data_IF_889831000648
#
_entry.id   IF_889831000648
#
_cell.length_a   1.000
_cell.length_b   1.000
_cell.length_c   1.000
_cell.angle_alpha   90.00
_cell.angle_beta   90.00
_cell.angle_gamma   90.00
#
_symmetry.space_group_name_H-M   'P 1'
#
loop_
_entity.id
_entity.type
_entity.pdbx_description
1 polymer ?
#
# COMPACT_ATOMS: atom_id res chain seq x y z
N UNK A 1 -67.41 -47.19 24.26
CA UNK A 1 -68.61 -45.91 24.26
C UNK A 1 -67.50 -44.61 24.76
N UNK A 2 -67.16 -44.04 24.30
CA UNK A 2 -67.62 -43.05 23.08
C UNK A 2 -66.93 -42.29 22.24
N UNK A 3 -67.41 -42.22 21.06
CA UNK A 3 -66.79 -41.52 19.45
C UNK A 3 -66.78 -39.96 19.43
N UNK A 4 -66.02 -39.38 18.99
CA UNK A 4 -65.87 -38.03 18.01
C UNK A 4 -66.08 -36.83 18.71
N UNK A 5 -66.42 -35.68 18.24
CA UNK A 5 -65.83 -34.81 16.77
C UNK A 5 -64.24 -34.52 16.46
N UNK A 6 -64.04 -34.14 15.37
CA UNK A 6 -62.68 -33.34 14.64
C UNK A 6 -63.27 -31.96 14.65
N UNK A 7 -62.79 -30.50 14.61
CA UNK A 7 -62.56 -29.62 14.05
C UNK A 7 -61.61 -29.40 12.86
N UNK A 8 -62.12 -28.81 11.90
CA UNK A 8 -61.72 -28.28 10.81
C UNK A 8 -61.12 -27.09 11.10
N UNK A 9 -60.06 -26.14 11.00
CA UNK A 9 -59.87 -24.82 11.09
C UNK A 9 -58.99 -24.47 9.92
N UNK A 10 -59.56 -24.08 9.10
CA UNK A 10 -58.66 -23.19 7.84
C UNK A 10 -58.81 -21.66 8.42
N UNK A 11 -57.92 -21.07 6.99
CA UNK A 11 -57.59 -19.91 6.89
C UNK A 11 -57.10 -18.78 7.80
N UNK A 12 -56.17 -18.13 7.73
CA UNK A 12 -55.56 -17.31 6.01
C UNK A 12 -54.77 -16.96 5.48
N UNK A 13 -55.19 -16.96 4.35
CA UNK A 13 -53.47 -16.54 3.22
C UNK A 13 -53.20 -15.01 3.47
N UNK A 14 -52.51 -15.01 3.78
CA UNK A 14 -51.88 -13.44 4.47
C UNK A 14 -50.98 -12.99 2.95
N UNK A 15 -51.61 -11.41 2.45
CA UNK A 15 -51.83 -11.07 1.49
C UNK A 15 -50.09 -10.67 1.05
N UNK A 16 -50.12 -10.28 -0.56
CA UNK A 16 -49.46 -9.80 -1.70
C UNK A 16 -48.48 -8.52 -0.72
N UNK A 17 -48.06 -8.48 0.09
CA UNK A 17 -47.28 -6.93 0.01
C UNK A 17 -45.89 -7.50 0.06
N UNK A 18 -45.31 -8.89 -0.30
CA UNK A 18 -43.82 -9.11 -0.71
C UNK A 18 -43.42 -8.63 -2.26
N UNK A 19 -44.27 -8.09 -3.06
CA UNK A 19 -43.74 -7.77 -4.21
C UNK A 19 -43.44 -6.17 -4.68
N UNK A 20 -44.35 -5.01 -3.54
CA UNK A 20 -43.70 -3.86 -3.54
C UNK A 20 -42.25 -3.34 -3.36
N UNK A 21 -41.63 -4.14 -2.23
CA UNK A 21 -40.74 -3.93 -1.94
C UNK A 21 -39.21 -3.65 -2.62
N UNK A 22 -39.46 -4.87 -3.94
CA UNK A 22 -38.89 -5.55 -4.58
C UNK A 22 -38.82 -4.77 -5.98
N UNK A 23 -40.22 -5.10 -6.41
CA UNK A 23 -40.30 -3.45 -7.28
C UNK A 23 -39.01 -2.38 -6.88
N UNK A 24 -39.98 -1.91 -5.74
CA UNK A 24 -38.40 -0.21 -5.15
C UNK A 24 -37.25 -0.34 -5.84
N UNK A 25 -36.85 -2.00 -4.99
CA UNK A 25 -35.22 -1.98 -5.20
C UNK A 25 -34.66 -2.07 -6.55
N UNK A 26 -35.55 -2.77 -7.38
CA UNK A 26 -35.35 -2.79 -8.89
C UNK A 26 -35.30 -1.54 -9.51
N UNK A 27 -36.11 -0.54 -9.46
CA UNK A 27 -35.97 0.67 -9.77
C UNK A 27 -34.97 1.76 -9.49
N UNK A 28 -34.54 1.24 -8.02
CA UNK A 28 -33.41 1.98 -7.25
C UNK A 28 -32.44 1.47 -8.12
N UNK A 29 -32.04 0.45 -8.34
CA UNK A 29 -30.68 -0.44 -9.23
C UNK A 29 -30.66 0.16 -10.06
N UNK A 30 -31.80 0.21 -11.30
CA UNK A 30 -32.01 0.87 -12.71
C UNK A 30 -31.31 2.03 -12.56
N UNK A 31 -32.00 2.92 -11.50
CA UNK A 31 -31.26 4.22 -11.70
C UNK A 31 -30.05 4.38 -11.18
N UNK A 32 -29.36 3.89 -10.53
CA UNK A 32 -28.15 4.19 -10.07
C UNK A 32 -27.13 3.31 -11.32
N UNK A 33 -27.51 2.22 -12.26
CA UNK A 33 -26.77 1.79 -13.60
C UNK A 33 -27.20 2.86 -14.59
N UNK A 34 -28.36 3.41 -14.33
CA UNK A 34 -28.10 4.60 -15.46
C UNK A 34 -26.90 6.24 -15.24
N UNK A 35 -27.22 6.34 -13.89
CA UNK A 35 -26.14 7.33 -13.34
C UNK A 35 -24.66 6.99 -13.62
N UNK A 36 -24.32 5.85 -13.38
CA UNK A 36 -23.21 5.24 -13.35
C UNK A 36 -22.82 4.63 -15.05
N UNK A 37 -23.49 4.69 -15.88
CA UNK A 37 -23.52 4.73 -17.48
C UNK A 37 -23.21 6.18 -18.00
N UNK A 38 -23.78 6.93 -17.60
CA UNK A 38 -24.11 8.19 -17.75
C UNK A 38 -22.50 9.17 -17.71
N UNK A 39 -22.24 8.61 -16.31
CA UNK A 39 -20.58 9.29 -15.87
C UNK A 39 -19.59 8.77 -16.82
N UNK A 40 -19.80 7.47 -17.16
CA UNK A 40 -18.67 6.69 -18.12
C UNK A 40 -18.75 7.56 -19.66
N UNK A 41 -19.71 7.85 -20.39
CA UNK A 41 -20.50 7.92 -21.33
C UNK A 41 -19.76 9.79 -21.67
N UNK A 42 -19.90 10.07 -20.71
CA UNK A 42 -19.20 12.11 -20.58
C UNK A 42 -17.58 11.66 -20.46
N UNK A 43 -17.10 10.78 -19.56
CA UNK A 43 -15.89 10.65 -19.57
C UNK A 43 -14.75 9.91 -20.85
N UNK A 44 -15.72 9.24 -21.48
CA UNK A 44 -15.12 8.71 -23.22
C UNK A 44 -15.30 10.31 -24.13
N UNK A 45 -16.34 11.10 -23.95
CA UNK A 45 -16.53 11.76 -25.05
C UNK A 45 -15.48 13.11 -25.07
N UNK A 46 -14.59 13.15 -23.57
CA UNK A 46 -13.46 13.99 -23.52
C UNK A 46 -12.31 13.49 -23.77
N UNK A 47 -11.85 12.27 -24.46
CA UNK A 47 -10.64 11.63 -24.91
C UNK A 47 -11.18 11.96 -26.54
N UNK A 48 -11.97 11.94 -26.85
CA UNK A 48 -12.41 11.90 -28.57
C UNK A 48 -12.22 13.31 -29.27
N UNK A 49 -11.88 13.73 -28.18
CA UNK A 49 -11.45 15.87 -28.60
C UNK A 49 -10.03 16.07 -28.48
N UNK A 50 -9.40 15.23 -28.09
CA UNK A 50 -7.95 15.40 -28.38
C UNK A 50 -7.02 15.21 -29.64
N UNK A 51 -7.81 14.57 -30.50
CA UNK A 51 -7.34 13.37 -31.64
C UNK A 51 -7.10 14.68 -32.75
N UNK A 52 -8.22 15.38 -32.92
CA UNK A 52 -8.76 16.50 -33.87
C UNK A 52 -7.85 17.52 -34.00
N UNK A 53 -6.43 17.76 -33.45
CA UNK A 53 -5.86 18.74 -33.71
C UNK A 53 -4.84 18.49 -34.56
N UNK A 54 -5.35 18.43 -35.69
CA UNK A 54 -3.96 18.53 -36.59
C UNK A 54 -2.84 19.08 -37.09
N UNK A 55 -1.63 18.50 -37.63
CA UNK A 55 0.03 19.12 -37.55
C UNK A 55 -0.09 20.29 -37.72
N UNK A 56 0.28 21.23 -37.01
CA UNK A 56 0.50 22.41 -37.34
C UNK A 56 2.01 23.05 -38.50
N UNK A 57 1.36 24.08 -39.26
CA UNK A 57 2.62 24.29 -40.77
C UNK A 57 3.98 24.67 -40.25
N UNK A 58 4.85 23.84 -41.08
CA UNK A 58 6.19 24.18 -41.34
C UNK A 58 6.76 25.50 -41.34
N UNK A 59 7.15 25.63 -39.42
CA UNK A 59 8.10 26.75 -39.82
C UNK A 59 9.57 26.07 -40.06
N UNK A 60 10.30 27.21 -41.28
CA UNK A 60 11.35 27.34 -41.89
C UNK A 60 12.23 26.43 -41.10
N UNK A 61 12.91 25.97 -42.39
CA UNK A 61 14.59 25.10 -41.56
C UNK A 61 15.29 26.29 -41.94
N UNK A 62 15.87 26.54 -40.37
CA UNK A 62 17.31 27.55 -39.81
C UNK A 62 17.93 26.42 -39.97
N UNK A 63 19.31 26.15 -40.72
CA UNK A 63 20.57 25.06 -40.42
C UNK A 63 21.28 25.17 -39.25
N UNK A 64 20.52 24.81 -38.27
CA UNK A 64 20.70 24.25 -36.78
C UNK A 64 22.49 23.71 -37.09
N UNK A 65 23.63 23.66 -37.38
CA UNK A 65 24.41 22.97 -37.28
C UNK A 65 24.26 22.10 -35.53
N UNK A 66 23.67 21.61 -35.26
CA UNK A 66 23.91 20.87 -34.01
C UNK A 66 23.73 19.17 -34.34
N UNK A 67 25.00 18.88 -34.15
CA UNK A 67 24.78 17.43 -34.67
C UNK A 67 24.26 16.84 -33.45
N UNK A 68 23.01 15.70 -34.07
CA UNK A 68 22.17 15.27 -32.78
C UNK A 68 23.18 14.20 -32.10
N UNK A 69 23.63 14.70 -31.02
CA UNK A 69 23.72 13.98 -29.96
C UNK A 69 22.58 13.00 -28.99
N UNK A 70 22.63 12.07 -30.04
CA UNK A 70 21.11 11.07 -29.23
C UNK A 70 22.07 10.60 -28.14
N UNK A 71 20.25 10.96 -27.40
CA UNK A 71 20.39 10.37 -25.95
C UNK A 71 21.11 9.60 -25.76
N UNK A 72 22.37 9.61 -25.09
CA UNK A 72 23.25 8.61 -24.41
C UNK A 72 22.26 7.85 -23.70
N UNK A 73 22.39 6.24 -24.18
CA UNK A 73 20.67 5.33 -22.82
C UNK A 73 21.34 5.88 -21.76
N UNK A 74 20.39 6.27 -20.88
CA UNK A 74 20.83 6.46 -19.46
C UNK A 74 21.51 4.92 -18.79
N UNK A 75 22.46 4.87 -18.34
CA UNK A 75 22.87 3.94 -17.80
C UNK A 75 22.15 3.38 -16.47
N UNK A 76 21.88 2.26 -16.68
CA UNK A 76 20.38 1.39 -15.63
C UNK A 76 21.22 1.91 -14.38
N UNK A 77 20.46 2.45 -13.38
CA UNK A 77 20.77 2.91 -11.58
C UNK A 77 21.35 1.77 -10.61
N UNK A 78 22.09 1.93 -11.00
CA UNK A 78 23.05 0.40 -9.68
C UNK A 78 22.37 0.82 -8.43
N UNK A 79 22.03 0.00 -7.39
CA UNK A 79 22.22 -0.04 -6.16
C UNK A 79 22.89 -0.93 -5.24
N UNK A 80 24.15 -0.52 -5.33
CA UNK A 80 25.29 -1.71 -4.39
C UNK A 80 24.40 -1.86 -3.12
N UNK A 81 24.81 -3.04 -3.14
CA UNK A 81 23.87 -3.84 -1.67
C UNK A 81 25.15 -3.58 -0.29
N UNK A 82 24.40 -2.74 0.65
CA UNK A 82 25.16 -1.91 2.03
C UNK A 82 25.03 -3.91 2.77
N UNK A 83 23.75 -4.54 3.34
CA UNK A 83 23.85 -5.48 4.10
C UNK A 83 22.68 -6.40 3.37
N UNK A 84 22.89 -7.81 3.20
CA UNK A 84 22.01 -8.48 3.06
C UNK A 84 21.40 -9.45 3.83
N UNK A 85 19.98 -9.39 4.27
CA UNK A 85 19.16 -10.31 4.81
C UNK A 85 19.72 -10.20 6.55
N UNK A 86 19.88 -9.18 6.78
CA UNK A 86 20.38 -8.98 8.36
C UNK A 86 19.32 -9.68 9.49
N UNK A 87 19.55 -10.31 10.35
CA UNK A 87 18.26 -10.62 11.22
C UNK A 87 18.06 -9.28 12.63
N UNK A 88 16.95 -9.03 12.73
CA UNK A 88 16.84 -7.87 13.93
C UNK A 88 15.50 -8.59 14.61
N UNK A 89 15.82 -8.86 16.06
CA UNK A 89 15.05 -9.57 16.96
C UNK A 89 14.28 -8.43 17.93
N UNK A 90 13.35 -8.49 17.75
CA UNK A 90 12.60 -7.82 18.89
C UNK A 90 11.91 -8.22 19.98
N UNK A 91 12.97 -8.20 21.38
CA UNK A 91 12.61 -9.03 22.26
C UNK A 91 11.84 -8.03 23.48
N UNK A 92 10.49 -7.56 23.93
CA UNK A 92 10.25 -6.82 24.56
C UNK A 92 8.66 -7.22 24.78
N UNK A 93 8.78 -6.41 26.31
CA UNK A 93 7.86 -6.74 27.20
C UNK A 93 6.52 -6.04 26.07
N UNK A 94 4.99 -6.30 26.67
CA UNK A 94 4.04 -6.04 25.73
C UNK A 94 3.96 -4.79 27.09
N UNK A 95 3.03 -3.86 25.54
CA UNK A 95 2.50 -2.69 25.28
C UNK A 95 4.03 -1.79 25.46
N UNK A 96 5.42 -2.12 24.75
CA UNK A 96 6.39 -1.08 24.72
C UNK A 96 6.62 -0.89 23.43
N UNK A 97 7.54 0.23 23.40
CA UNK A 97 8.19 0.36 22.19
C UNK A 97 9.80 0.33 22.08
N UNK A 98 10.43 0.21 20.76
CA UNK A 98 11.52 -0.09 20.32
C UNK A 98 11.72 1.22 19.12
N UNK A 99 13.03 1.46 19.14
CA UNK A 99 13.31 2.35 17.84
C UNK A 99 14.23 1.23 17.44
N UNK A 100 14.29 1.44 15.94
CA UNK A 100 15.10 0.79 15.02
C UNK A 100 16.01 1.77 14.36
N UNK A 101 17.19 1.24 14.03
CA UNK A 101 18.31 1.95 12.85
C UNK A 101 18.44 1.20 11.88
N UNK A 102 18.12 1.50 10.78
CA UNK A 102 18.81 1.04 9.58
C UNK A 102 20.07 1.29 8.64
N UNK A 103 20.41 2.29 8.86
CA UNK A 103 21.62 2.24 8.40
C UNK A 103 22.87 1.57 8.95
N UNK A 104 22.82 1.21 10.28
CA UNK A 104 23.37 -0.16 10.86
C UNK A 104 22.24 -1.11 11.39
N UNK A 105 21.95 -2.27 11.16
CA UNK A 105 20.68 -2.59 11.45
C UNK A 105 20.64 -3.32 12.80
N UNK A 106 20.03 -2.16 13.85
CA UNK A 106 20.32 -2.02 15.45
C UNK A 106 19.21 -1.94 15.87
N UNK A 107 18.68 -2.88 17.09
CA UNK A 107 17.49 -2.51 17.62
C UNK A 107 17.75 -1.82 18.94
N UNK A 108 16.44 -1.13 19.61
CA UNK A 108 17.02 -0.27 21.23
C UNK A 108 17.67 1.04 20.74
N UNK A 109 17.86 1.34 19.64
CA UNK A 109 18.64 2.80 19.77
C UNK A 109 17.58 4.00 20.17
N UNK A 110 18.27 5.18 20.08
CA UNK A 110 17.88 6.61 20.57
C UNK A 110 16.47 7.05 19.30
N UNK A 111 15.73 7.46 20.13
CA UNK A 111 14.15 7.59 19.04
C UNK A 111 14.95 8.82 17.68
N UNK A 112 15.95 9.95 18.11
CA UNK A 112 16.58 10.43 17.29
C UNK A 112 17.40 9.77 16.00
N UNK A 113 17.71 8.62 16.67
CA UNK A 113 18.54 7.81 15.41
C UNK A 113 17.63 6.80 14.99
N UNK A 114 16.05 6.63 14.92
CA UNK A 114 15.75 5.88 14.73
C UNK A 114 15.16 5.91 12.98
N UNK A 115 15.23 5.28 12.03
CA UNK A 115 14.25 4.73 11.01
C UNK A 115 13.31 4.43 11.41
N UNK A 116 12.89 3.65 11.99
CA UNK A 116 11.74 2.67 12.57
C UNK A 116 11.64 2.78 14.00
N UNK A 117 10.03 3.12 13.83
CA UNK A 117 9.35 2.73 15.64
C UNK A 117 8.40 1.48 15.34
N UNK A 118 8.96 0.46 16.47
CA UNK A 118 7.98 -0.77 16.62
C UNK A 118 7.05 -0.40 17.91
N UNK A 119 6.14 -0.18 17.94
CA UNK A 119 4.92 -0.49 18.94
C UNK A 119 4.41 -2.34 19.40
N UNK A 120 4.79 -2.89 20.01
CA UNK A 120 4.05 -3.75 21.00
C UNK A 120 3.01 -3.24 21.43
N UNK A 121 2.15 -4.56 21.13
CA UNK A 121 0.49 -4.38 21.75
C UNK A 121 0.28 -5.59 22.14
N UNK A 122 -0.81 -5.51 23.43
CA UNK A 122 -0.97 -6.78 24.40
C UNK A 122 -2.39 -7.36 23.58
N UNK A 123 -3.02 -8.84 23.71
CA UNK A 123 -4.03 -8.96 23.21
C UNK A 123 -4.20 -9.31 22.27
N UNK A 124 -5.42 -9.25 21.55
CA UNK A 124 -5.34 -9.34 19.67
C UNK A 124 -4.92 -8.69 19.04
N UNK A 125 -4.67 -7.31 19.52
CA UNK A 125 -3.83 -6.30 18.38
C UNK A 125 -3.14 -6.56 17.76
N UNK A 126 -2.65 -6.40 16.30
CA UNK A 126 -1.24 -6.27 15.97
C UNK A 126 -0.57 -5.69 16.63
N UNK A 127 0.72 -5.52 16.63
CA UNK A 127 1.93 -4.95 16.57
C UNK A 127 1.92 -4.23 15.89
N UNK A 128 2.14 -2.34 15.78
CA UNK A 128 2.72 -1.72 14.99
C UNK A 128 3.97 -0.98 14.05
N UNK A 129 4.36 -0.67 13.24
CA UNK A 129 5.98 -0.23 12.80
C UNK A 129 5.06 1.04 12.37
N UNK A 130 6.09 2.27 12.52
CA UNK A 130 6.12 3.71 11.37
C UNK A 130 7.44 4.28 11.59
N UNK A 131 7.47 4.77 10.24
CA UNK A 131 8.93 6.00 10.40
C UNK A 131 9.14 6.71 11.32
N UNK A 132 10.39 6.27 11.49
CA UNK A 132 11.11 7.47 13.18
C UNK A 132 11.56 8.24 11.91
N UNK A 133 12.48 9.33 13.13
CA UNK A 133 12.90 10.70 12.84
C UNK A 133 14.09 10.38 11.59
N UNK A 134 15.23 9.06 11.83
CA UNK A 134 15.58 9.07 10.80
C UNK A 134 15.53 8.50 9.43
N UNK A 135 13.88 8.06 9.47
CA UNK A 135 13.71 8.00 8.08
C UNK A 135 13.21 9.29 7.27
N UNK A 136 13.97 9.28 5.78
CA UNK A 136 13.72 10.54 4.85
C UNK A 136 12.11 9.95 4.64
N UNK A 137 11.45 8.67 4.15
CA UNK A 137 10.63 8.43 3.57
C UNK A 137 10.45 6.78 4.04
N UNK A 138 9.10 6.64 3.31
CA UNK A 138 8.94 4.94 3.52
C UNK A 138 7.75 4.58 2.87
N UNK A 139 7.04 3.64 2.36
CA UNK A 139 6.11 2.53 1.35
C UNK A 139 5.11 1.99 2.30
N UNK A 140 4.44 2.08 2.05
CA UNK A 140 3.08 0.64 2.41
C UNK A 140 3.71 -0.53 2.22
N UNK A 141 2.73 -1.62 2.68
CA UNK A 141 3.52 -2.97 2.80
C UNK A 141 3.80 -3.06 1.37
N UNK A 142 5.35 -4.05 0.81
CA UNK A 142 5.20 -4.41 -0.20
C UNK A 142 5.89 -6.09 -0.45
N UNK A 143 6.07 -6.47 -1.62
CA UNK A 143 6.53 -7.95 -1.73
C UNK A 143 7.79 -8.02 -0.35
N UNK A 144 8.11 -8.79 -0.12
CA UNK A 144 9.36 -9.26 1.14
C UNK A 144 10.26 -9.91 -0.52
N UNK A 145 10.05 -10.09 -1.81
CA UNK A 145 11.19 -10.72 -3.07
C UNK A 145 11.65 -8.87 -3.92
N UNK A 146 11.17 -8.00 -2.75
CA UNK A 146 11.45 -6.14 -3.96
C UNK A 146 12.94 -6.32 -4.01
N UNK A 147 13.07 -6.05 -4.96
CA UNK A 147 14.81 -5.32 -4.73
C UNK A 147 14.48 -3.78 -4.94
N UNK A 148 15.59 -3.03 -5.33
CA UNK A 148 16.06 -1.93 -4.68
C UNK A 148 15.27 -0.91 -5.83
N UNK A 149 15.01 -1.39 -6.91
CA UNK A 149 13.88 -0.66 -7.94
C UNK A 149 12.67 -0.57 -7.46
N UNK A 150 12.25 -1.81 -6.88
CA UNK A 150 10.68 -2.01 -6.70
C UNK A 150 10.42 -1.34 -5.42
N UNK A 151 11.56 -1.05 -4.47
CA UNK A 151 11.98 -0.49 -3.12
C UNK A 151 11.55 1.24 -3.64
N UNK A 152 12.29 1.55 -4.23
CA UNK A 152 12.13 3.49 -4.88
C UNK A 152 11.17 3.37 -5.21
N UNK A 153 10.38 2.55 -6.17
CA UNK A 153 8.75 2.71 -6.59
C UNK A 153 8.01 2.66 -5.89
N UNK A 154 8.46 1.80 -4.72
CA UNK A 154 7.20 1.88 -4.26
C UNK A 154 6.71 3.08 -3.49
N UNK A 155 8.21 3.40 -2.47
CA UNK A 155 8.14 4.58 -1.77
C UNK A 155 7.33 5.95 -2.39
N UNK A 156 7.73 5.92 -4.06
CA UNK A 156 7.49 7.13 -4.51
C UNK A 156 5.83 6.76 -4.79
N UNK A 157 5.23 5.97 -5.10
CA UNK A 157 3.92 5.55 -6.11
C UNK A 157 3.00 5.18 -4.55
N UNK A 158 3.39 4.63 -3.56
CA UNK A 158 2.42 4.17 -2.44
C UNK A 158 3.40 4.97 -0.78
N UNK A 159 3.70 6.21 -0.76
CA UNK A 159 4.11 6.66 0.30
C UNK A 159 3.83 6.39 1.78
N UNK A 160 4.19 6.21 2.73
CA UNK A 160 3.62 6.03 3.91
C UNK A 160 4.07 7.18 4.94
N UNK A 161 3.21 8.20 5.15
CA UNK A 161 3.38 9.31 5.87
C UNK A 161 3.94 8.77 7.03
N UNK A 162 4.47 10.53 7.62
CA UNK A 162 5.03 10.71 8.73
C UNK A 162 3.75 10.25 10.10
N UNK A 163 4.39 9.55 10.69
CA UNK A 163 3.00 9.48 11.95
C UNK A 163 2.23 8.30 11.43
N UNK A 164 1.97 7.69 10.57
CA UNK A 164 1.41 6.49 9.86
C UNK A 164 1.87 5.81 10.15
N UNK A 165 0.64 4.35 11.02
CA UNK A 165 1.45 3.23 11.57
C UNK A 165 0.71 2.15 10.57
N UNK A 166 1.57 0.99 9.91
CA UNK A 166 1.40 -0.06 9.67
C UNK A 166 1.21 -1.58 10.91
N UNK A 167 0.05 -2.36 10.07
CA UNK A 167 -0.06 -3.60 11.49
C UNK A 167 1.29 -4.16 10.61
N UNK A 168 1.80 -5.18 11.79
CA UNK A 168 2.95 -5.93 11.95
C UNK A 168 2.85 -7.18 11.09
N UNK A 169 2.36 -7.87 10.02
CA UNK A 169 2.10 -9.45 9.51
C UNK A 169 3.37 -10.31 9.36
N UNK A 170 3.54 -11.29 9.72
CA UNK A 170 4.47 -12.39 9.08
C UNK A 170 4.64 -12.51 7.68
N UNK A 171 5.42 -12.58 7.07
CA UNK A 171 5.25 -12.25 5.70
C UNK A 171 5.40 -11.02 4.67
N UNK A 172 4.56 -9.93 5.89
CA UNK A 172 5.25 -8.55 5.10
C UNK A 172 6.24 -7.87 4.94
N UNK A 173 6.50 -6.99 4.33
CA UNK A 173 7.77 -6.13 4.29
C UNK A 173 7.00 -4.88 3.89
N UNK A 174 8.40 -3.95 4.27
CA UNK A 174 8.32 -2.21 3.65
C UNK A 174 9.56 -1.82 3.11
N UNK A 175 9.38 -0.62 2.39
CA UNK A 175 10.66 -0.36 2.10
C UNK A 175 10.48 1.41 3.06
N UNK A 176 11.99 1.45 3.27
CA UNK A 176 12.30 2.96 3.70
C UNK A 176 13.49 3.04 3.13
N UNK A 177 13.36 4.68 3.63
CA UNK A 177 14.59 5.43 2.58
C UNK A 177 15.40 6.43 4.24
N UNK A 178 16.17 5.88 4.41
CA UNK A 178 17.02 6.41 5.22
C UNK A 178 17.53 7.75 4.87
N UNK A 179 17.56 8.95 6.20
CA UNK A 179 18.00 10.25 6.01
C UNK A 179 19.52 9.77 6.48
N UNK A 180 20.47 9.13 6.53
CA UNK A 180 22.06 9.36 6.39
C UNK A 180 22.35 9.67 5.23
N UNK A 181 23.80 9.79 5.14
CA UNK A 181 24.48 10.23 4.22
C UNK A 181 25.86 9.65 3.89
N UNK A 182 25.83 8.72 2.71
CA UNK A 182 24.85 8.56 2.05
C UNK A 182 23.10 7.62 2.34
N UNK A 183 22.36 7.95 1.75
CA UNK A 183 21.30 7.76 2.28
C UNK A 183 20.89 6.22 1.42
N UNK A 184 20.22 5.11 2.22
CA UNK A 184 19.92 4.25 1.98
C UNK A 184 18.44 3.62 2.04
N UNK A 185 18.25 2.83 0.79
CA UNK A 185 16.72 2.31 0.79
C UNK A 185 17.04 0.53 1.27
N UNK A 186 16.01 0.66 2.63
CA UNK A 186 16.18 -0.76 2.92
C UNK A 186 14.99 -1.24 2.87
N UNK A 187 14.72 -2.80 2.33
CA UNK A 187 13.82 -3.71 2.44
C UNK A 187 13.73 -4.48 4.10
N UNK A 188 12.76 -4.14 4.39
CA UNK A 188 12.33 -4.79 6.08
C UNK A 188 11.57 -5.32 5.98
N UNK A 189 11.43 -6.91 6.40
CA UNK A 189 10.67 -7.94 5.94
C UNK A 189 10.30 -8.12 7.56
N UNK A 190 8.67 -8.61 7.99
CA UNK A 190 8.32 -9.27 9.14
C UNK A 190 8.35 -11.10 8.79
N UNK A 191 9.43 -11.64 8.92
CA UNK A 191 9.75 -13.10 9.50
C UNK A 191 8.73 -13.84 10.40
N UNK A 192 8.66 -13.37 11.26
CA UNK A 192 7.64 -13.87 12.54
C UNK A 192 7.30 -12.52 13.78
N UNK A 193 5.82 -13.02 13.88
CA UNK A 193 5.50 -12.09 15.04
C UNK A 193 4.82 -12.97 16.38
N UNK A 194 5.62 -12.95 17.70
CA UNK A 194 4.76 -13.93 18.67
C UNK A 194 3.87 -12.92 19.48
N UNK A 195 2.82 -13.90 20.31
CA UNK A 195 1.63 -13.16 20.92
C UNK A 195 2.29 -12.09 21.92
N UNK A 196 3.67 -12.42 22.40
CA UNK A 196 3.87 -11.69 23.56
C UNK A 196 4.38 -10.05 23.31
N UNK A 197 3.77 -9.80 21.64
CA UNK A 197 4.74 -8.24 21.49
C UNK A 197 6.88 -8.53 20.90
N UNK A 198 7.22 -9.91 20.58
CA UNK A 198 8.19 -10.02 19.90
C UNK A 198 7.90 -10.05 18.56
N UNK A 199 8.86 -10.15 17.80
CA UNK A 199 9.25 -9.71 16.31
C UNK A 199 10.52 -10.27 15.81
N UNK A 200 10.43 -10.80 15.09
CA UNK A 200 11.93 -11.32 14.14
C UNK A 200 11.40 -10.62 12.11
N UNK A 201 12.26 -9.69 12.40
CA UNK A 201 12.73 -9.02 10.98
C UNK A 201 13.90 -9.34 10.23
N UNK A 202 13.79 -9.09 9.10
CA UNK A 202 15.17 -9.12 8.48
C UNK A 202 15.16 -7.87 7.49
N UNK A 203 16.20 -7.44 7.48
CA UNK A 203 16.63 -6.01 6.52
C UNK A 203 17.55 -6.43 5.54
N UNK A 204 17.41 -5.62 4.23
CA UNK A 204 17.95 -6.12 2.81
C UNK A 204 18.03 -4.39 2.96
N UNK A 205 19.52 -3.73 2.77
CA UNK A 205 19.73 -2.31 2.22
C UNK A 205 20.74 -2.26 0.94
N UNK A 206 20.30 -1.18 0.08
CA UNK A 206 20.93 -0.97 -0.78
C UNK A 206 21.05 0.42 -1.02
N UNK A 207 22.59 1.10 -1.22
CA UNK A 207 22.75 2.46 -0.83
C UNK A 207 22.55 3.35 -2.56
N UNK A 208 21.77 4.30 -1.98
CA UNK A 208 21.16 5.65 -3.03
C UNK A 208 22.47 6.13 -3.70
N UNK A 209 22.69 5.66 -5.43
CA UNK A 209 23.24 6.69 -5.83
C UNK A 209 23.32 7.85 -5.36
N UNK A 210 24.34 8.80 -5.79
CA UNK A 210 24.66 10.13 -5.46
C UNK A 210 24.01 10.32 -6.69
#
# INVERSE_FOLDING_TARGET
>A
MTESPAVFGKSPVKPRRARRGVAVAVVFSLLAFAVAAGAGFLSWRTFETVDGLGPLPLVTAVPSREAATRPRPLDPVRYPVSYAKEPLRLDLACAAVIHLDLDEPRADVAESLADLRYESRCGAEPPKLSLGAGAAAGSRQVSADSDAAGCDRAIRTGPLGRGLQIEVKSGSALCVLTAATPAELVLVEVIDVGGSGTAGLRATSWQVPK
#
